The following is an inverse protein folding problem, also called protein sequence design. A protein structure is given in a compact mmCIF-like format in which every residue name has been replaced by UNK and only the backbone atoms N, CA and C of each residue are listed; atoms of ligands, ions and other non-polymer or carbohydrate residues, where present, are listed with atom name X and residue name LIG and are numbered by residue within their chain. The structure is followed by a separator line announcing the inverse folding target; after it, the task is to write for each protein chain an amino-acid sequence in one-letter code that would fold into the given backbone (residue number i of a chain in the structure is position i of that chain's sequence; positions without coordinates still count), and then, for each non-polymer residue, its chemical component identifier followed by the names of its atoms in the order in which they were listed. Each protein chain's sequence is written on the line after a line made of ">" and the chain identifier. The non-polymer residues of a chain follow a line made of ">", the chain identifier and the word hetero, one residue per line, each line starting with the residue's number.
data_IF_349383975436
#
_entry.id   IF_349383975436
#
_cell.length_a   1.000
_cell.length_b   1.000
_cell.length_c   1.000
_cell.angle_alpha   90.00
_cell.angle_beta   90.00
_cell.angle_gamma   90.00
#
_symmetry.space_group_name_H-M   'P 1'
#
loop_
_entity.id
_entity.type
_entity.pdbx_description
1 polymer ?
#
# COMPACT_ATOMS: atom_id res chain seq x y z
N UNK A 1 48.80 10.58 21.92
CA UNK A 1 47.41 11.13 22.61
C UNK A 1 46.39 10.60 21.93
N UNK A 2 46.14 9.17 21.27
CA UNK A 2 45.18 8.04 21.06
C UNK A 2 44.39 7.23 22.21
N UNK A 3 45.28 7.06 22.76
CA UNK A 3 45.02 5.98 23.88
C UNK A 3 43.61 6.33 25.01
N UNK A 4 43.77 7.71 25.00
CA UNK A 4 42.56 8.43 26.59
C UNK A 4 41.37 8.78 25.82
N UNK A 5 41.11 8.48 24.43
CA UNK A 5 39.88 9.22 24.08
C UNK A 5 38.70 7.12 23.90
N UNK A 6 39.91 6.66 23.79
CA UNK A 6 39.16 5.55 23.50
C UNK A 6 38.64 4.87 24.87
N UNK A 7 39.38 5.17 26.06
CA UNK A 7 38.87 4.38 27.01
C UNK A 7 37.72 5.52 27.93
N UNK A 8 37.06 6.14 27.44
CA UNK A 8 36.00 7.00 27.95
C UNK A 8 35.41 6.69 27.20
N UNK A 9 35.01 6.54 25.87
CA UNK A 9 33.94 6.10 25.04
C UNK A 9 33.28 4.58 25.68
N UNK A 10 34.48 3.74 25.98
CA UNK A 10 34.27 2.90 26.00
C UNK A 10 33.42 2.41 27.28
N UNK A 11 33.87 3.32 28.41
CA UNK A 11 33.31 3.60 29.93
C UNK A 11 31.67 3.79 29.42
N UNK A 12 31.35 5.06 29.09
CA UNK A 12 30.35 5.72 28.39
C UNK A 12 29.43 4.69 27.90
N UNK A 13 29.69 4.12 26.83
CA UNK A 13 29.01 2.98 26.41
C UNK A 13 28.60 1.68 26.87
N UNK A 14 29.81 1.20 28.08
CA UNK A 14 29.27 0.05 28.87
C UNK A 14 28.07 0.88 29.89
N UNK A 15 28.27 2.19 30.44
CA UNK A 15 27.03 2.98 31.47
C UNK A 15 25.40 3.14 30.80
N UNK A 16 25.37 3.14 29.46
CA UNK A 16 24.65 3.74 28.33
C UNK A 16 23.83 2.23 28.00
N UNK A 17 24.49 1.12 27.82
CA UNK A 17 23.99 -0.34 27.64
C UNK A 17 23.49 -0.83 28.80
N UNK A 18 24.39 -0.71 30.28
CA UNK A 18 23.68 -0.60 30.97
C UNK A 18 22.11 -0.36 31.55
N UNK A 19 21.98 1.11 31.14
CA UNK A 19 20.39 1.64 31.60
C UNK A 19 19.97 1.31 30.12
N UNK A 20 19.88 0.69 29.20
CA UNK A 20 19.05 0.60 28.15
C UNK A 20 18.50 -0.57 28.21
N UNK A 21 19.70 -1.71 29.06
CA UNK A 21 18.93 -3.25 29.16
C UNK A 21 18.14 -3.24 30.21
N UNK A 22 18.21 -2.18 30.98
CA UNK A 22 17.32 -1.96 32.83
C UNK A 22 16.00 -1.98 32.54
N UNK A 23 16.08 -0.64 30.95
CA UNK A 23 14.73 -0.13 30.59
C UNK A 23 14.07 -0.84 29.29
N UNK A 24 14.85 -1.82 28.88
CA UNK A 24 14.30 -2.82 28.16
C UNK A 24 13.57 -4.30 29.20
N UNK A 25 14.04 -4.35 29.91
CA UNK A 25 13.79 -5.61 30.78
C UNK A 25 12.71 -5.06 31.67
N UNK A 26 12.57 -3.85 31.90
CA UNK A 26 11.46 -3.27 32.37
C UNK A 26 10.04 -3.21 31.65
N UNK A 27 10.27 -2.34 30.50
CA UNK A 27 9.50 -2.67 29.18
C UNK A 27 8.98 -3.88 28.96
N UNK A 28 9.76 -5.21 28.79
CA UNK A 28 9.54 -6.47 28.34
C UNK A 28 8.60 -6.96 29.62
N UNK A 29 8.80 -6.40 30.83
CA UNK A 29 7.77 -7.14 31.89
C UNK A 29 6.79 -6.46 32.20
N UNK A 30 6.59 -5.53 31.92
CA UNK A 30 5.83 -4.18 31.91
C UNK A 30 4.39 -4.55 30.53
N UNK A 31 4.56 -4.59 29.30
CA UNK A 31 3.97 -5.17 28.27
C UNK A 31 3.60 -6.11 28.64
N UNK A 32 4.39 -7.42 28.87
CA UNK A 32 4.67 -8.76 28.61
C UNK A 32 4.96 -9.07 26.83
N UNK A 33 5.96 -8.08 26.32
CA UNK A 33 6.43 -8.62 25.21
C UNK A 33 7.84 -8.95 25.60
N UNK A 34 8.41 -10.04 24.32
CA UNK A 34 9.54 -10.03 23.79
C UNK A 34 10.75 -9.09 23.07
N UNK A 35 11.54 -8.88 23.64
CA UNK A 35 12.43 -8.00 22.83
C UNK A 35 13.93 -8.34 22.48
N UNK A 36 14.48 -8.15 21.61
CA UNK A 36 15.25 -8.29 21.36
C UNK A 36 16.19 -7.05 20.57
N UNK A 37 17.20 -6.82 21.49
CA UNK A 37 18.43 -6.01 21.03
C UNK A 37 19.80 -6.19 20.21
N UNK A 38 20.23 -4.98 19.48
CA UNK A 38 21.52 -5.33 18.50
C UNK A 38 21.82 -4.34 18.56
N UNK A 39 22.90 -4.12 19.02
CA UNK A 39 23.75 -2.69 19.49
C UNK A 39 25.45 -2.68 19.19
N UNK A 40 25.34 -1.92 18.40
CA UNK A 40 27.48 -2.28 17.95
C UNK A 40 28.16 -1.02 18.79
N UNK A 41 28.97 -1.79 19.40
CA UNK A 41 29.82 -1.08 20.27
C UNK A 41 31.00 -0.13 19.48
N UNK A 42 31.56 0.74 20.23
CA UNK A 42 32.96 1.41 19.64
C UNK A 42 33.82 1.03 18.95
N UNK A 43 34.04 -0.60 19.35
CA UNK A 43 34.84 -1.40 18.77
C UNK A 43 34.84 -2.40 17.87
N UNK A 44 33.44 -1.90 17.34
CA UNK A 44 32.98 -2.42 16.60
C UNK A 44 32.36 -4.05 16.53
N UNK A 45 32.19 -4.95 17.95
CA UNK A 45 31.73 -5.30 18.43
C UNK A 45 30.47 -5.94 18.87
N UNK A 46 29.82 -6.40 18.12
CA UNK A 46 28.21 -6.42 18.52
C UNK A 46 27.70 -6.83 20.11
N UNK A 47 26.92 -6.21 20.59
CA UNK A 47 26.21 -6.79 21.88
C UNK A 47 24.90 -7.23 21.64
N UNK A 48 24.21 -8.16 22.10
CA UNK A 48 22.98 -8.84 21.95
C UNK A 48 22.50 -9.20 23.52
N UNK A 49 20.82 -8.11 23.43
CA UNK A 49 20.43 -8.50 24.74
C UNK A 49 19.14 -9.63 24.29
N UNK A 50 18.79 -9.86 25.43
CA UNK A 50 17.00 -10.68 25.00
C UNK A 50 16.73 -11.48 26.64
N UNK A 51 15.00 -12.04 26.26
CA UNK A 51 15.16 -12.37 27.11
C UNK A 51 13.47 -13.13 25.98
N UNK A 52 13.67 -14.82 25.72
CA UNK A 52 13.82 -15.74 26.31
C UNK A 52 15.00 -16.45 24.96
N UNK A 53 15.90 -16.00 24.09
CA UNK A 53 16.33 -16.01 23.39
C UNK A 53 16.70 -15.49 22.21
N UNK A 54 17.20 -14.11 21.76
CA UNK A 54 17.44 -13.57 20.20
C UNK A 54 17.41 -14.22 19.01
N UNK A 55 18.13 -15.27 18.82
CA UNK A 55 18.11 -16.24 18.05
C UNK A 55 16.43 -17.16 17.69
N UNK A 56 15.60 -16.92 18.90
CA UNK A 56 14.34 -17.51 18.75
C UNK A 56 13.21 -16.21 18.27
N UNK A 57 13.54 -15.06 18.80
CA UNK A 57 12.68 -14.33 18.80
C UNK A 57 13.11 -13.55 17.21
N UNK A 58 13.52 -13.42 16.86
CA UNK A 58 14.45 -12.95 15.36
C UNK A 58 13.89 -14.03 14.42
N UNK A 59 13.81 -15.30 14.96
CA UNK A 59 13.36 -16.19 13.83
C UNK A 59 11.61 -16.26 13.80
N UNK A 60 11.03 -15.90 15.09
CA UNK A 60 9.73 -15.50 14.83
C UNK A 60 9.76 -14.51 14.39
N UNK A 61 10.26 -13.27 14.22
CA UNK A 61 9.75 -12.31 13.91
C UNK A 61 10.22 -12.50 11.72
N UNK A 62 10.78 -13.31 11.79
CA UNK A 62 11.54 -13.28 10.39
C UNK A 62 10.38 -14.00 9.60
N UNK A 63 9.96 -15.26 9.90
CA UNK A 63 8.78 -16.15 9.95
C UNK A 63 7.61 -15.15 9.73
N UNK A 64 7.15 -14.58 10.80
CA UNK A 64 5.87 -13.55 10.84
C UNK A 64 5.86 -12.71 9.42
N UNK A 65 7.16 -11.79 9.28
CA UNK A 65 7.78 -11.01 8.22
C UNK A 65 7.71 -11.80 6.60
N UNK A 66 8.04 -12.87 6.93
CA UNK A 66 8.21 -13.62 5.74
C UNK A 66 6.46 -14.08 5.18
N UNK A 67 5.42 -14.68 5.87
CA UNK A 67 4.12 -14.64 6.01
C UNK A 67 3.38 -13.48 5.23
N UNK A 68 3.89 -12.47 6.20
CA UNK A 68 3.15 -11.51 5.61
C UNK A 68 3.57 -10.60 4.34
N UNK A 69 4.76 -11.01 3.84
CA UNK A 69 5.19 -10.76 1.97
C UNK A 69 3.89 -12.14 1.50
N UNK A 70 4.38 -13.00 2.06
CA UNK A 70 3.45 -13.92 1.12
C UNK A 70 2.49 -13.75 0.79
N UNK A 71 1.83 -13.29 1.58
CA UNK A 71 0.00 -12.57 1.93
C UNK A 71 0.01 -11.26 1.15
N UNK A 72 0.97 -10.87 1.02
CA UNK A 72 1.19 -9.44 0.48
C UNK A 72 1.05 -9.89 -1.36
N UNK A 73 2.10 -10.33 -1.45
CA UNK A 73 2.27 -10.86 -2.72
C UNK A 73 1.33 -11.34 -3.53
N UNK A 74 0.54 -12.59 -2.47
CA UNK A 74 -0.58 -13.12 -3.20
C UNK A 74 -1.69 -11.90 -3.55
N UNK A 75 -1.96 -10.95 -2.67
CA UNK A 75 -3.00 -9.98 -3.15
C UNK A 75 -2.37 -8.96 -4.05
N UNK A 76 -1.23 -8.82 -4.20
CA UNK A 76 -0.71 -7.58 -5.34
C UNK A 76 -0.49 -8.66 -6.76
N UNK A 77 -0.38 -10.07 -6.60
CA UNK A 77 -0.93 -11.13 -7.88
C UNK A 77 -2.25 -10.91 -8.46
N UNK A 78 -3.06 -10.84 -7.55
CA UNK A 78 -4.44 -10.90 -7.78
C UNK A 78 -4.68 -10.05 -7.86
N UNK A 79 -4.38 -8.80 -7.91
CA UNK A 79 -5.20 -7.29 -8.07
C UNK A 79 -4.22 -6.90 -9.38
N UNK A 80 -3.33 -7.07 -9.84
CA UNK A 80 -2.44 -6.94 -10.93
C UNK A 80 -3.36 -7.72 -12.06
N UNK A 81 -3.83 -8.61 -11.95
CA UNK A 81 -4.54 -9.72 -12.60
C UNK A 81 -6.20 -9.19 -13.06
N UNK A 82 -6.87 -8.61 -11.81
CA UNK A 82 -7.64 -8.13 -12.43
C UNK A 82 -7.97 -6.93 -12.71
N UNK A 83 -6.72 -5.78 -12.46
CA UNK A 83 -6.36 -4.76 -13.29
C UNK A 83 -6.37 -5.13 -14.80
N UNK A 84 -5.17 -6.33 -15.20
CA UNK A 84 -5.39 -6.72 -16.73
C UNK A 84 -6.45 -6.72 -17.53
N UNK A 85 -7.34 -7.67 -16.36
CA UNK A 85 -8.60 -7.70 -17.53
C UNK A 85 -9.80 -6.96 -17.46
N UNK A 86 -9.44 -5.65 -16.65
CA UNK A 86 -10.43 -4.51 -16.65
C UNK A 86 -9.93 -3.54 -18.08
N UNK A 87 -8.89 -3.69 -17.95
CA UNK A 87 -7.83 -2.90 -18.94
C UNK A 87 -8.83 -3.50 -20.41
N UNK A 88 -8.13 -5.04 -20.23
CA UNK A 88 -9.23 -5.57 -21.80
C UNK A 88 -10.65 -5.22 -21.34
N UNK A 89 -11.59 -5.19 -20.36
CA UNK A 89 -12.94 -4.95 -21.16
C UNK A 89 -13.32 -3.68 -21.31
N UNK A 90 -11.82 -2.98 -20.58
CA UNK A 90 -12.54 -1.29 -21.18
C UNK A 90 -12.08 -1.04 -22.50
N UNK A 91 -10.88 -1.45 -23.16
CA UNK A 91 -10.71 -1.67 -24.51
C UNK A 91 -11.88 -1.75 -25.68
N UNK A 92 -12.81 -3.33 -24.95
CA UNK A 92 -13.54 -3.54 -25.90
C UNK A 92 -14.70 -3.01 -25.29
N UNK A 93 -15.42 -2.24 -24.73
CA UNK A 93 -16.13 -1.56 -24.47
C UNK A 93 -16.27 -0.31 -25.38
N UNK A 94 -14.69 0.69 -24.91
CA UNK A 94 -14.82 1.63 -25.80
C UNK A 94 -14.59 1.18 -27.88
N UNK A 95 -14.30 0.01 -28.06
CA UNK A 95 -14.24 -0.37 -29.46
C UNK A 95 -16.06 -0.90 -29.79
N UNK A 96 -16.74 -0.66 -28.90
CA UNK A 96 -18.50 -0.94 -29.14
C UNK A 96 -19.02 0.63 -29.27
N UNK A 97 -18.58 1.18 -28.10
CA UNK A 97 -19.15 2.89 -28.29
C UNK A 97 -18.56 3.52 -29.70
N UNK A 98 -17.09 3.32 -30.23
CA UNK A 98 -16.96 3.68 -31.17
C UNK A 98 -17.94 2.91 -32.59
N UNK A 99 -18.34 1.36 -32.51
CA UNK A 99 -19.15 1.16 -33.26
C UNK A 99 -20.47 1.40 -33.42
N UNK A 100 -21.03 1.56 -32.21
CA UNK A 100 -22.68 2.06 -32.49
C UNK A 100 -22.85 3.85 -32.53
N UNK A 101 -21.51 4.28 -32.27
CA UNK A 101 -21.08 5.72 -32.95
C UNK A 101 -21.64 5.88 -34.48
N UNK A 102 -20.61 4.96 -35.09
CA UNK A 102 -20.62 4.73 -36.29
C UNK A 102 -22.08 4.39 -36.68
N UNK A 103 -22.37 3.18 -36.29
CA UNK A 103 -23.64 2.87 -37.02
C UNK A 103 -25.16 3.84 -36.54
N UNK A 104 -24.97 4.54 -35.40
CA UNK A 104 -25.95 5.40 -35.68
C UNK A 104 -25.81 6.85 -36.23
N UNK A 105 -24.25 6.72 -36.74
CA UNK A 105 -24.31 8.46 -37.52
C UNK A 105 -24.67 9.24 -36.15
N UNK A 106 -24.26 9.17 -34.79
CA UNK A 106 -24.50 9.98 -33.73
C UNK A 106 -22.55 10.32 -33.94
N UNK A 107 -23.30 12.13 -34.44
CA UNK A 107 -21.96 12.81 -34.43
C UNK A 107 -22.02 13.39 -32.54
N UNK A 108 -21.28 13.77 -32.02
CA UNK A 108 -20.64 14.66 -31.13
C UNK A 108 -21.65 15.76 -31.46
N UNK A 109 -22.26 16.14 -30.02
CA UNK A 109 -22.87 17.51 -29.95
C UNK A 109 -21.91 18.83 -30.56
N UNK A 110 -20.98 18.96 -30.38
CA UNK A 110 -20.18 20.10 -30.87
C UNK A 110 -19.81 19.61 -32.42
N UNK A 111 -20.17 18.60 -33.10
CA UNK A 111 -19.77 18.88 -34.28
C UNK A 111 -21.42 18.61 -35.06
N UNK A 112 -22.32 18.91 -34.48
CA UNK A 112 -23.62 19.05 -35.08
C UNK A 112 -23.58 20.46 -35.81
N UNK A 113 -24.71 20.50 -36.53
CA UNK A 113 -25.11 22.28 -36.84
C UNK A 113 -26.35 22.38 -36.20
N UNK A 114 -26.64 23.51 -36.89
CA UNK A 114 -27.83 24.11 -36.00
C UNK A 114 -28.81 23.67 -36.00
N UNK A 115 -29.52 22.72 -37.09
CA UNK A 115 -30.78 22.30 -38.37
C UNK A 115 -30.45 21.01 -37.36
N UNK A 116 -29.05 20.26 -36.90
CA UNK A 116 -28.97 19.08 -36.32
C UNK A 116 -29.35 19.34 -34.67
N UNK A 117 -28.49 19.85 -33.84
CA UNK A 117 -29.14 20.07 -32.55
C UNK A 117 -30.41 20.80 -32.27
N UNK A 118 -31.19 21.26 -33.28
CA UNK A 118 -33.12 21.60 -33.19
C UNK A 118 -33.52 19.97 -33.10
N UNK A 119 -33.22 19.54 -34.19
CA UNK A 119 -33.71 18.40 -34.23
C UNK A 119 -32.99 17.18 -33.27
N UNK A 120 -32.17 17.03 -32.55
CA UNK A 120 -31.54 16.45 -31.43
C UNK A 120 -32.29 17.19 -30.13
N UNK A 121 -32.72 18.26 -30.20
CA UNK A 121 -33.38 18.80 -28.83
C UNK A 121 -34.66 18.19 -28.93
N UNK A 122 -35.63 18.41 -30.06
CA UNK A 122 -37.33 18.11 -29.86
C UNK A 122 -37.02 16.17 -29.53
N UNK A 123 -36.05 15.31 -29.95
CA UNK A 123 -36.16 14.41 -30.14
C UNK A 123 -36.01 13.84 -28.13
N UNK A 124 -34.86 14.96 -27.49
CA UNK A 124 -34.86 14.89 -26.23
C UNK A 124 -36.56 15.33 -25.66
N UNK A 125 -36.81 16.14 -26.11
CA UNK A 125 -38.04 17.16 -25.53
C UNK A 125 -39.05 15.90 -25.21
N UNK A 126 -39.37 15.15 -26.64
CA UNK A 126 -40.32 13.43 -26.59
C UNK A 126 -40.09 12.69 -25.54
N UNK A 127 -38.43 12.02 -25.64
CA UNK A 127 -38.41 11.20 -25.20
C UNK A 127 -38.72 11.39 -23.00
N UNK A 128 -38.46 13.13 -22.56
CA UNK A 128 -38.84 13.34 -21.52
C UNK A 128 -40.22 13.47 -21.12
N UNK A 129 -40.36 13.71 -21.87
CA UNK A 129 -42.21 13.59 -21.57
C UNK A 129 -42.54 12.24 -21.48
N UNK A 130 -42.43 11.11 -22.15
CA UNK A 130 -42.29 9.69 -22.24
C UNK A 130 -42.28 9.16 -21.05
N UNK A 131 -40.59 9.70 -20.70
CA UNK A 131 -40.34 9.09 -19.32
C UNK A 131 -41.38 9.67 -18.18
N UNK A 132 -41.33 10.65 -18.21
CA UNK A 132 -42.19 11.19 -16.72
C UNK A 132 -44.21 10.70 -17.19
N UNK A 133 -44.30 10.38 -18.68
CA UNK A 133 -46.15 9.82 -18.62
C UNK A 133 -45.75 8.52 -18.05
N UNK A 134 -44.38 7.39 -18.04
CA UNK A 134 -44.67 5.91 -17.66
C UNK A 134 -43.74 5.85 -16.09
N UNK A 135 -43.45 7.29 -15.81
CA UNK A 135 -43.05 7.14 -13.99
C UNK A 135 -44.57 7.93 -13.40
N UNK A 136 -45.92 8.16 -14.14
CA UNK A 136 -46.79 7.97 -13.32
C UNK A 136 -47.80 6.38 -12.99
#
# INVERSE_FOLDING_TARGET
>A
MAGRKTNNAQATFTNCLRGVIEEADALARQENVELALWLESPAGQPYVYKTPGFNTVSRRYRNASQARIRQNQATLDRITKELAEEKERAKVLKKREEELFKKHEVKEIADMNLEELLAFKEKLEILRETINSATK
#
